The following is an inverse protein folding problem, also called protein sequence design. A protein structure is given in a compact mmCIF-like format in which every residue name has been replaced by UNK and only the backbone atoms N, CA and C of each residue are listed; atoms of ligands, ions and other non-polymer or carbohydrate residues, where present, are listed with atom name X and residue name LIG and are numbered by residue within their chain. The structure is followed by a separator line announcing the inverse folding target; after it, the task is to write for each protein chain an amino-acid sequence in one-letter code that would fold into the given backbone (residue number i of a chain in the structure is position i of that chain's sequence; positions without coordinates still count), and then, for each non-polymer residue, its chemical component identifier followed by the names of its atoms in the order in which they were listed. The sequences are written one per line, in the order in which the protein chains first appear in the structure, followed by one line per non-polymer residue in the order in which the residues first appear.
data_IF_168456328791
#
_entry.id   IF_168456328791
#
_cell.length_a   1.000
_cell.length_b   1.000
_cell.length_c   1.000
_cell.angle_alpha   90.00
_cell.angle_beta   90.00
_cell.angle_gamma   90.00
#
_symmetry.space_group_name_H-M   'P 1'
#
loop_
_entity.id
_entity.type
_entity.pdbx_description
1 polymer ?
#
# COMPACT_ATOMS: atom_id res chain seq x y z
N UNK A 1 -2.25 28.14 13.46
CA UNK A 1 -1.04 26.98 12.67
C UNK A 1 -1.66 26.72 11.45
N UNK A 2 -1.18 27.42 10.20
CA UNK A 2 -0.37 27.82 9.35
C UNK A 2 -0.33 26.45 8.78
N UNK A 3 -1.38 26.30 7.39
CA UNK A 3 -1.02 25.17 6.66
C UNK A 3 0.53 25.67 5.35
N UNK A 4 1.21 25.96 6.34
CA UNK A 4 2.48 26.35 5.05
C UNK A 4 2.78 24.69 4.64
N UNK A 5 2.81 24.57 3.48
CA UNK A 5 3.55 24.22 2.09
C UNK A 5 2.76 23.04 2.12
N UNK A 6 1.68 22.70 0.93
CA UNK A 6 0.86 21.76 0.15
C UNK A 6 2.29 21.20 -0.87
N UNK A 7 3.05 20.27 -0.71
CA UNK A 7 4.09 19.92 -1.58
C UNK A 7 3.37 19.04 -2.58
N UNK A 8 2.74 20.14 -3.65
CA UNK A 8 2.48 19.39 -4.56
C UNK A 8 3.71 19.05 -5.66
N UNK A 9 4.14 17.72 -4.90
CA UNK A 9 5.59 17.09 -5.37
C UNK A 9 4.89 17.40 -6.85
N UNK A 10 6.03 18.14 -7.74
CA UNK A 10 5.80 18.22 -9.53
C UNK A 10 6.02 17.46 -10.31
N UNK A 11 5.13 16.54 -10.33
CA UNK A 11 4.90 15.12 -10.68
C UNK A 11 4.66 16.19 -12.40
N UNK A 12 5.28 15.81 -13.47
CA UNK A 12 5.11 16.75 -14.86
C UNK A 12 3.90 16.11 -15.22
N UNK A 13 3.13 15.20 -14.89
CA UNK A 13 1.74 14.37 -15.07
C UNK A 13 1.10 14.04 -13.96
N UNK A 14 -0.30 14.29 -14.28
CA UNK A 14 -0.97 13.09 -13.55
C UNK A 14 -0.64 12.20 -14.09
N UNK A 15 -0.40 11.22 -14.92
CA UNK A 15 -0.16 10.01 -15.31
C UNK A 15 1.34 9.94 -14.23
N UNK A 16 2.68 10.45 -14.00
CA UNK A 16 3.51 10.58 -13.09
C UNK A 16 3.28 10.07 -12.36
N UNK A 17 2.10 11.10 -11.34
CA UNK A 17 1.25 10.98 -9.92
C UNK A 17 0.99 9.69 -9.96
N UNK A 18 -0.24 8.96 -10.56
CA UNK A 18 -0.27 7.45 -10.56
C UNK A 18 0.40 6.12 -11.11
N UNK A 19 1.51 6.74 -11.17
CA UNK A 19 2.59 5.72 -11.33
C UNK A 19 3.33 5.58 -10.13
N UNK A 20 3.78 7.01 -9.56
CA UNK A 20 4.34 7.16 -8.38
C UNK A 20 3.77 6.56 -7.09
N UNK A 21 2.39 7.10 -7.01
CA UNK A 21 1.34 6.50 -6.01
C UNK A 21 1.10 5.02 -6.04
N UNK A 22 1.01 4.29 -7.49
CA UNK A 22 0.76 2.98 -7.00
C UNK A 22 1.96 2.11 -6.76
N UNK A 23 2.95 3.08 -7.05
CA UNK A 23 4.73 1.75 -6.63
C UNK A 23 4.42 1.99 -5.07
N UNK A 24 4.04 3.27 -4.74
CA UNK A 24 4.02 3.78 -3.04
C UNK A 24 2.74 2.61 -2.35
N UNK A 25 1.74 2.58 -3.19
CA UNK A 25 0.78 1.52 -2.98
C UNK A 25 0.93 0.28 -2.62
N UNK A 26 1.90 -0.11 -3.46
CA UNK A 26 2.84 -1.63 -3.69
C UNK A 26 3.28 -1.65 -2.73
N UNK A 27 4.68 -1.21 -2.31
CA UNK A 27 5.11 -1.15 -1.46
C UNK A 27 5.04 -1.22 -0.03
N UNK A 28 3.67 -0.35 0.16
CA UNK A 28 3.28 -0.15 1.74
C UNK A 28 2.66 -1.66 1.74
N UNK A 29 1.64 -2.13 0.72
CA UNK A 29 0.68 -3.21 1.27
C UNK A 29 1.54 -4.68 0.70
N UNK A 30 2.80 -4.85 0.57
CA UNK A 30 3.08 -5.84 0.38
C UNK A 30 5.03 -6.08 0.66
N UNK A 31 5.53 -5.09 1.21
CA UNK A 31 7.17 -5.12 1.19
C UNK A 31 7.04 -4.38 2.57
N UNK A 32 6.34 -3.54 3.22
CA UNK A 32 6.53 -2.63 4.79
C UNK A 32 5.63 -4.13 5.67
N UNK A 33 6.58 -4.72 6.61
CA UNK A 33 6.26 -4.76 7.49
C UNK A 33 5.82 -3.89 8.35
N UNK A 34 4.42 -3.79 9.25
CA UNK A 34 3.86 -2.43 9.96
C UNK A 34 3.83 -3.33 11.72
N UNK A 35 4.56 -2.46 12.48
CA UNK A 35 3.76 -2.52 14.05
C UNK A 35 2.72 -2.67 13.68
N UNK A 36 1.72 -2.17 13.52
CA UNK A 36 0.06 -1.76 14.01
C UNK A 36 -0.41 -3.66 13.67
N UNK A 37 -0.05 -4.33 12.58
CA UNK A 37 -0.09 -5.76 12.25
C UNK A 37 0.99 -6.53 13.05
N UNK A 38 1.20 -6.17 14.06
CA UNK A 38 2.36 -7.07 14.79
C UNK A 38 4.01 -8.01 13.67
N UNK A 39 3.81 -6.63 12.88
CA UNK A 39 5.08 -7.59 11.57
C UNK A 39 4.56 -7.92 10.57
N UNK A 40 3.11 -8.14 9.98
CA UNK A 40 2.84 -8.18 8.86
C UNK A 40 2.19 -7.29 8.01
N UNK A 41 2.28 -7.19 6.96
CA UNK A 41 1.71 -6.74 5.48
C UNK A 41 0.53 -6.15 6.08
N UNK A 42 0.08 -5.39 5.10
CA UNK A 42 -1.69 -5.12 4.93
C UNK A 42 -2.19 -6.20 4.17
N UNK A 43 -1.88 -6.21 3.19
CA UNK A 43 -1.88 -7.59 2.34
C UNK A 43 -1.98 -8.86 3.11
N UNK A 44 -1.04 -9.29 3.76
CA UNK A 44 -1.13 -10.26 5.26
C UNK A 44 -2.18 -10.74 5.97
N UNK A 45 -2.84 -9.18 6.38
CA UNK A 45 -3.76 -9.08 7.30
C UNK A 45 -5.13 -8.92 6.56
N UNK A 46 -5.12 -8.48 5.56
CA UNK A 46 -6.79 -8.26 5.23
C UNK A 46 -6.55 -9.38 4.16
N UNK A 47 -5.66 -9.85 3.61
CA UNK A 47 -6.27 -10.80 2.39
C UNK A 47 -5.20 -12.10 3.35
N UNK A 48 -5.19 -12.63 4.15
CA UNK A 48 -4.56 -13.38 5.27
C UNK A 48 -5.67 -14.71 5.27
N UNK A 49 -4.99 -15.91 4.42
CA UNK A 49 -5.61 -16.92 4.46
C UNK A 49 -7.04 -17.06 3.28
N UNK A 50 -7.37 -16.30 2.19
CA UNK A 50 -7.59 -16.64 1.04
C UNK A 50 -7.39 -18.55 0.74
N UNK A 51 -7.38 -19.56 1.81
CA UNK A 51 -7.20 -20.92 1.14
C UNK A 51 -7.89 -21.12 -0.33
N UNK A 52 -7.22 -21.79 -1.52
CA UNK A 52 -7.97 -21.80 -2.47
C UNK A 52 -9.03 -22.81 -2.17
N UNK A 53 -10.47 -22.10 -2.26
CA UNK A 53 -11.57 -22.66 -2.61
C UNK A 53 -11.75 -23.66 -2.77
N UNK A 54 -11.92 -24.97 -1.09
CA UNK A 54 -12.38 -26.25 -1.66
C UNK A 54 -11.48 -27.56 -2.26
N UNK A 55 -10.35 -28.12 -1.50
CA UNK A 55 -10.15 -29.56 -2.18
C UNK A 55 -10.41 -30.37 -1.03
N UNK A 56 -12.03 -31.65 -1.49
CA UNK A 56 -12.42 -32.31 -0.25
C UNK A 56 -11.29 -33.52 -0.68
N UNK A 57 -10.81 -33.88 0.49
CA UNK A 57 -10.78 -35.29 1.02
C UNK A 57 -11.75 -36.10 0.15
#
# INVERSE_FOLDING_TARGET
MKYEEIHINDYASVKSLRAAFKKSFHFYNHERPHQSFEGATPVETYYGNESPIGEPA
#
